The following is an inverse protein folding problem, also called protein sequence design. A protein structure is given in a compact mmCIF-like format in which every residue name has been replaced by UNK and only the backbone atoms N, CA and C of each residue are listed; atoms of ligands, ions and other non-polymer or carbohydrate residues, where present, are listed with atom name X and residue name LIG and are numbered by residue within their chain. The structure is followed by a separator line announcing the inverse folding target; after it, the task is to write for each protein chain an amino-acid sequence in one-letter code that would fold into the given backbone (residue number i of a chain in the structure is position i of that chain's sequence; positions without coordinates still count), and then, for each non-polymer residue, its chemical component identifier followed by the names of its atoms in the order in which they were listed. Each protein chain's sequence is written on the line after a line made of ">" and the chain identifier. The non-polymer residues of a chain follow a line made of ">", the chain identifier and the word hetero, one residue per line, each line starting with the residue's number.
data_IF_892323928670
#
_entry.id   IF_892323928670
#
_cell.length_a   1.000
_cell.length_b   1.000
_cell.length_c   1.000
_cell.angle_alpha   90.00
_cell.angle_beta   90.00
_cell.angle_gamma   90.00
#
_symmetry.space_group_name_H-M   'P 1'
#
loop_
_entity.id
_entity.type
_entity.pdbx_description
1 polymer ?
#
# COMPACT_ATOMS: atom_id res chain seq x y z
N UNK A 1 -20.51 67.95 24.57
CA UNK A 1 -21.29 67.24 24.11
C UNK A 1 -20.90 66.04 22.62
N UNK A 2 -19.97 65.67 22.88
CA UNK A 2 -20.47 63.90 22.20
C UNK A 2 -21.03 63.46 21.03
N UNK A 3 -20.56 63.35 20.27
CA UNK A 3 -20.75 62.22 19.02
C UNK A 3 -19.44 61.80 18.84
N UNK A 4 -19.11 60.38 19.05
CA UNK A 4 -18.05 59.97 18.47
C UNK A 4 -18.34 58.99 17.47
N UNK A 5 -18.06 59.36 16.23
CA UNK A 5 -18.19 58.60 14.88
C UNK A 5 -17.18 57.51 14.87
N UNK A 6 -17.25 56.44 15.46
CA UNK A 6 -16.74 55.12 15.05
C UNK A 6 -17.14 54.51 13.95
N UNK A 7 -15.88 55.00 12.79
CA UNK A 7 -15.67 53.84 11.35
C UNK A 7 -15.02 52.90 11.80
N UNK A 8 -16.31 51.88 11.97
CA UNK A 8 -15.90 50.49 11.84
C UNK A 8 -15.40 49.88 10.50
N UNK A 9 -14.10 49.91 10.51
CA UNK A 9 -13.82 49.36 8.92
C UNK A 9 -13.71 47.48 9.38
N UNK A 10 -14.52 46.76 8.97
CA UNK A 10 -14.85 45.48 8.92
C UNK A 10 -13.66 45.09 8.19
N UNK A 11 -12.39 44.70 8.28
CA UNK A 11 -11.29 43.77 7.56
C UNK A 11 -12.30 42.47 7.56
N UNK A 12 -12.85 41.87 6.16
CA UNK A 12 -13.24 40.56 6.10
C UNK A 12 -12.04 39.59 5.77
N UNK A 13 -11.52 39.27 6.47
CA UNK A 13 -10.24 38.56 6.73
C UNK A 13 -10.93 37.39 6.13
N UNK A 14 -11.06 37.03 4.82
CA UNK A 14 -11.01 35.75 3.94
C UNK A 14 -9.77 34.73 4.36
N UNK A 15 -9.73 33.92 5.27
CA UNK A 15 -9.45 32.90 5.73
C UNK A 15 -9.57 31.82 4.89
N UNK A 16 -9.52 31.93 3.28
CA UNK A 16 -9.18 31.17 2.22
C UNK A 16 -8.22 30.31 2.98
N UNK A 17 -8.59 28.77 2.94
CA UNK A 17 -7.38 28.21 3.20
C UNK A 17 -6.55 27.86 1.64
N UNK A 18 -5.04 28.58 1.50
CA UNK A 18 -4.10 28.65 0.59
C UNK A 18 -3.91 27.30 0.77
N UNK A 19 -4.34 26.04 0.07
CA UNK A 19 -3.98 24.85 -0.68
C UNK A 19 -2.69 24.89 -1.29
N UNK A 20 -1.59 25.47 -0.67
CA UNK A 20 -0.62 25.57 -1.40
C UNK A 20 -0.76 24.42 -2.75
N UNK A 21 -0.37 24.29 -3.86
CA UNK A 21 -0.21 23.46 -4.81
C UNK A 21 1.07 22.91 -4.71
N UNK A 22 1.84 21.87 -3.61
CA UNK A 22 2.96 21.76 -3.71
C UNK A 22 2.98 20.91 -4.81
N UNK A 23 3.34 21.25 -6.16
CA UNK A 23 3.83 20.65 -7.15
C UNK A 23 5.25 20.02 -6.83
N UNK A 24 5.45 18.85 -5.91
CA UNK A 24 6.77 18.20 -5.50
C UNK A 24 7.51 17.45 -6.98
N UNK A 25 8.03 18.02 -7.72
CA UNK A 25 8.82 17.59 -8.67
C UNK A 25 9.69 16.23 -8.73
N UNK A 26 9.05 15.28 -8.00
CA UNK A 26 10.00 13.66 -7.87
C UNK A 26 9.65 12.99 -8.75
N UNK A 27 10.55 12.38 -9.44
CA UNK A 27 10.56 11.04 -10.25
C UNK A 27 10.66 9.44 -9.53
N UNK A 28 10.32 8.70 -9.59
CA UNK A 28 10.71 7.63 -9.28
C UNK A 28 10.93 6.41 -10.62
N UNK A 29 11.25 5.74 -10.12
CA UNK A 29 12.80 4.41 -10.98
C UNK A 29 12.47 3.60 -10.36
N UNK A 30 12.38 2.26 -11.29
CA UNK A 30 12.52 0.95 -10.86
C UNK A 30 12.98 0.01 -11.71
N UNK A 31 14.11 0.17 -11.95
CA UNK A 31 15.49 -0.61 -12.65
C UNK A 31 15.37 -2.01 -11.98
N UNK A 32 15.45 -2.85 -13.33
CA UNK A 32 16.00 -4.40 -13.23
C UNK A 32 17.11 -4.77 -14.20
N UNK A 33 17.68 -5.88 -13.69
CA UNK A 33 18.57 -6.42 -13.98
C UNK A 33 18.36 -8.00 -13.88
N UNK A 34 18.64 -8.70 -15.21
CA UNK A 34 18.08 -10.24 -14.80
C UNK A 34 19.64 -11.26 -15.75
N UNK A 35 20.13 -12.14 -14.50
CA UNK A 35 20.82 -12.96 -15.08
C UNK A 35 20.26 -14.36 -15.00
N UNK A 36 20.00 -14.88 -16.21
CA UNK A 36 19.26 -15.84 -16.00
C UNK A 36 17.75 -15.96 -15.29
N UNK A 37 17.33 -17.05 -13.91
CA UNK A 37 16.29 -17.45 -13.22
C UNK A 37 16.59 -15.81 -12.20
N UNK A 38 18.01 -15.51 -11.70
CA UNK A 38 17.81 -14.09 -10.80
C UNK A 38 17.38 -12.80 -11.53
N UNK A 39 16.80 -12.19 -11.04
CA UNK A 39 16.17 -10.55 -10.79
C UNK A 39 16.59 -9.46 -10.07
N UNK A 40 17.48 -8.43 -10.31
CA UNK A 40 17.82 -7.51 -9.18
C UNK A 40 17.29 -6.46 -9.74
N UNK A 41 16.49 -6.20 -8.64
CA UNK A 41 15.20 -5.00 -8.62
C UNK A 41 15.62 -3.44 -7.96
N UNK A 42 16.06 -2.29 -8.49
CA UNK A 42 16.72 -1.07 -7.63
C UNK A 42 15.28 -0.56 -7.56
N UNK A 43 14.75 0.50 -6.74
CA UNK A 43 14.09 1.57 -6.64
C UNK A 43 14.96 2.28 -5.99
N UNK A 44 14.87 4.11 -7.51
CA UNK A 44 15.69 4.96 -7.18
C UNK A 44 14.23 6.03 -7.32
N UNK A 45 15.21 7.24 -6.92
CA UNK A 45 14.18 8.72 -6.43
C UNK A 45 14.98 9.26 -7.41
N UNK A 46 14.85 10.89 -8.10
CA UNK A 46 15.23 11.89 -8.01
C UNK A 46 14.12 13.23 -7.50
N UNK A 47 14.71 14.24 -7.25
CA UNK A 47 14.17 15.48 -6.78
C UNK A 47 14.55 16.27 -8.02
N UNK A 48 13.47 16.42 -9.15
CA UNK A 48 13.64 17.44 -10.42
C UNK A 48 13.44 18.72 -9.68
N UNK A 49 13.31 19.12 -8.71
CA UNK A 49 12.76 20.38 -8.01
C UNK A 49 14.13 20.75 -7.30
N UNK A 50 14.37 21.94 -6.95
CA UNK A 50 14.98 23.15 -6.92
C UNK A 50 15.37 22.98 -5.36
N UNK A 51 14.25 22.65 -4.61
CA UNK A 51 14.59 22.66 -2.92
C UNK A 51 14.44 21.44 -2.76
N UNK A 52 15.14 21.49 -1.01
CA UNK A 52 15.42 20.17 -0.37
C UNK A 52 13.88 20.27 0.25
N UNK A 53 13.49 18.44 0.16
CA UNK A 53 12.34 17.65 0.61
C UNK A 53 12.46 17.01 1.39
N UNK A 54 11.97 17.09 2.56
CA UNK A 54 12.34 16.19 4.04
C UNK A 54 11.15 15.19 4.14
N UNK A 55 11.55 14.67 4.85
CA UNK A 55 9.83 13.82 5.55
C UNK A 55 9.22 13.03 4.69
N UNK A 56 10.01 12.42 3.08
CA UNK A 56 9.75 11.70 2.16
C UNK A 56 9.40 10.36 2.96
N UNK A 57 8.06 9.30 2.06
CA UNK A 57 8.47 7.81 2.98
C UNK A 57 8.29 6.96 1.65
N UNK A 58 9.07 5.91 1.14
CA UNK A 58 8.92 5.07 0.33
C UNK A 58 8.25 3.57 0.34
N UNK A 59 7.52 2.94 -0.45
CA UNK A 59 6.91 1.58 -0.36
C UNK A 59 7.26 1.07 -1.72
N UNK A 60 8.25 0.12 -0.98
CA UNK A 60 8.51 -0.58 -2.70
C UNK A 60 7.95 -2.10 -2.27
N UNK A 61 7.17 -3.14 -3.27
CA UNK A 61 6.13 -4.26 -3.37
C UNK A 61 6.45 -4.67 -4.48
N UNK A 62 7.03 -5.92 -4.23
CA UNK A 62 7.31 -7.32 -5.02
C UNK A 62 6.58 -8.47 -4.88
N UNK A 63 5.42 -8.59 -6.13
CA UNK A 63 4.46 -9.52 -6.36
C UNK A 63 5.16 -10.77 -6.98
N UNK A 64 5.46 -11.61 -6.79
CA UNK A 64 5.84 -12.53 -7.57
C UNK A 64 4.37 -14.22 -7.43
N UNK A 65 4.01 -14.21 -8.53
CA UNK A 65 3.11 -15.11 -9.34
C UNK A 65 3.79 -16.27 -9.50
N UNK A 66 3.60 -17.36 -9.09
CA UNK A 66 3.86 -18.53 -9.24
C UNK A 66 2.67 -18.98 -10.13
N UNK A 67 3.39 -20.39 -11.35
CA UNK A 67 2.59 -21.07 -12.13
C UNK A 67 1.44 -21.75 -11.67
N UNK A 68 1.17 -22.10 -10.56
CA UNK A 68 0.08 -22.36 -10.37
C UNK A 68 -1.28 -21.48 -9.66
N UNK A 69 -0.32 -20.16 -9.93
CA UNK A 69 -1.50 -18.76 -9.30
C UNK A 69 -1.19 -18.25 -8.49
N UNK A 70 -0.50 -18.82 -7.05
CA UNK A 70 -0.17 -18.52 -5.89
C UNK A 70 0.75 -17.40 -5.83
N UNK A 71 0.27 -16.04 -5.29
CA UNK A 71 1.41 -15.18 -5.07
C UNK A 71 2.19 -15.03 -3.60
N UNK A 72 3.51 -15.02 -3.81
CA UNK A 72 4.26 -14.25 -2.82
C UNK A 72 4.84 -13.37 -3.21
N UNK A 73 5.01 -12.69 -1.31
CA UNK A 73 5.25 -11.18 -1.88
C UNK A 73 6.36 -10.68 -0.82
N UNK A 74 7.47 -9.94 -1.36
CA UNK A 74 8.19 -8.88 -0.51
C UNK A 74 8.05 -7.74 -0.41
N UNK A 75 8.52 -6.91 0.77
CA UNK A 75 8.49 -5.23 0.44
C UNK A 75 9.28 -4.72 1.64
N UNK A 76 9.59 -3.38 1.32
CA UNK A 76 10.43 -3.17 1.98
C UNK A 76 9.70 -1.42 1.59
N UNK A 77 10.23 -0.61 3.26
CA UNK A 77 9.71 0.98 3.11
C UNK A 77 10.83 1.54 4.05
N UNK A 78 10.55 3.19 4.00
CA UNK A 78 11.69 3.70 5.20
C UNK A 78 11.48 5.22 4.42
N UNK A 79 11.80 5.96 5.56
CA UNK A 79 11.83 7.19 5.42
C UNK A 79 13.20 8.01 4.66
N UNK A 80 12.87 9.07 4.18
CA UNK A 80 14.23 9.52 3.66
C UNK A 80 13.53 10.98 3.31
N UNK A 81 15.13 11.54 2.82
CA UNK A 81 15.13 13.57 1.89
C UNK A 81 15.14 13.25 1.14
N UNK A 82 15.61 14.09 0.34
CA UNK A 82 16.18 14.60 -1.09
C UNK A 82 16.46 16.37 -1.27
N UNK A 83 17.78 16.45 -1.10
CA UNK A 83 18.30 17.56 -2.12
C UNK A 83 17.85 17.39 -3.11
N UNK A 84 17.83 19.10 -3.47
CA UNK A 84 18.26 19.69 -4.58
C UNK A 84 18.49 18.57 -6.16
N UNK A 85 17.67 18.28 -7.05
CA UNK A 85 18.74 17.41 -8.00
C UNK A 85 19.59 16.22 -7.61
N UNK A 86 18.80 15.80 -6.23
CA UNK A 86 19.67 14.72 -5.83
C UNK A 86 18.90 13.11 -6.15
N UNK A 87 19.98 12.59 -6.80
CA UNK A 87 19.04 11.26 -7.41
C UNK A 87 19.66 10.10 -5.98
N UNK A 88 18.53 9.32 -5.27
CA UNK A 88 19.09 8.70 -4.43
C UNK A 88 18.52 7.03 -4.48
N UNK A 89 19.00 6.17 -4.66
CA UNK A 89 19.19 4.78 -3.93
C UNK A 89 18.11 4.04 -2.81
N UNK A 90 16.90 3.82 -3.14
CA UNK A 90 16.07 3.25 -1.72
C UNK A 90 15.92 2.29 -1.33
N UNK A 91 16.04 1.05 -2.28
CA UNK A 91 15.90 0.01 -2.23
C UNK A 91 16.23 -0.94 -3.26
N UNK A 92 16.59 -1.99 -2.79
CA UNK A 92 16.88 -3.33 -3.68
C UNK A 92 16.57 -4.81 -3.19
N UNK A 93 15.86 -5.40 -4.41
CA UNK A 93 15.21 -6.37 -4.28
C UNK A 93 15.63 -7.22 -4.92
N UNK A 94 15.99 -8.71 -4.70
CA UNK A 94 16.68 -9.85 -5.21
C UNK A 94 15.68 -11.04 -5.32
N UNK A 95 15.34 -11.31 -6.69
CA UNK A 95 14.55 -12.29 -6.35
C UNK A 95 14.63 -13.47 -7.49
N UNK A 96 14.57 -14.76 -7.27
CA UNK A 96 15.12 -15.77 -8.61
C UNK A 96 13.76 -15.80 -9.22
N UNK A 97 13.01 -15.69 -10.51
CA UNK A 97 12.16 -15.99 -11.35
C UNK A 97 12.09 -17.61 -11.82
N UNK A 98 10.92 -18.70 -12.21
CA UNK A 98 11.01 -19.26 -13.12
C UNK A 98 10.44 -19.56 -14.16
N UNK A 99 9.92 -20.53 -14.83
CA UNK A 99 9.54 -20.21 -16.14
C UNK A 99 7.86 -20.19 -15.88
N UNK A 100 7.15 -19.55 -16.67
CA UNK A 100 5.76 -19.59 -16.16
C UNK A 100 5.57 -18.75 -15.01
N UNK A 101 6.13 -18.21 -14.05
CA UNK A 101 6.16 -17.38 -12.67
C UNK A 101 6.29 -15.56 -13.41
N UNK A 102 5.51 -14.58 -12.63
CA UNK A 102 5.57 -13.65 -13.46
C UNK A 102 5.76 -12.49 -11.75
N UNK A 103 6.80 -11.76 -12.02
CA UNK A 103 6.84 -10.71 -11.01
C UNK A 103 6.18 -9.46 -11.02
N UNK A 104 6.15 -8.72 -10.32
CA UNK A 104 5.02 -6.98 -10.17
C UNK A 104 5.72 -6.40 -9.31
N UNK A 105 6.26 -5.71 -9.79
CA UNK A 105 7.08 -4.89 -9.10
C UNK A 105 6.94 -3.42 -8.89
N UNK A 106 5.84 -2.79 -7.62
CA UNK A 106 5.58 -1.22 -7.52
C UNK A 106 6.13 -0.44 -6.52
N UNK A 107 6.66 0.62 -6.98
CA UNK A 107 7.22 1.88 -6.06
C UNK A 107 6.48 2.97 -5.63
N UNK A 108 6.16 3.50 -4.51
CA UNK A 108 5.46 4.23 -3.94
C UNK A 108 5.97 5.60 -2.74
N UNK A 109 6.25 6.73 -3.91
CA UNK A 109 7.03 7.52 -2.85
C UNK A 109 6.06 8.41 -2.32
N UNK A 110 5.85 8.94 -0.99
CA UNK A 110 4.62 9.38 -0.37
C UNK A 110 5.50 10.71 0.45
N UNK A 111 4.58 11.85 1.00
CA UNK A 111 5.30 12.92 1.89
C UNK A 111 3.81 13.02 2.75
N UNK A 112 3.69 12.45 3.84
CA UNK A 112 2.56 12.18 4.67
C UNK A 112 1.66 11.01 3.84
N UNK A 113 0.36 11.03 3.76
CA UNK A 113 -0.68 10.71 3.45
C UNK A 113 -0.39 10.98 1.59
N UNK A 114 -0.05 11.58 1.02
CA UNK A 114 -0.16 11.75 -0.46
C UNK A 114 0.89 11.38 -1.41
N UNK A 115 0.79 10.26 -2.42
CA UNK A 115 1.35 9.68 -3.20
C UNK A 115 2.08 11.00 -4.07
N UNK A 116 3.53 10.89 -3.95
CA UNK A 116 4.00 12.25 -4.65
C UNK A 116 4.95 11.74 -5.95
N UNK A 117 4.96 10.61 -6.02
CA UNK A 117 5.75 10.12 -7.19
C UNK A 117 5.41 7.82 -7.00
N UNK A 118 5.30 7.38 -8.55
CA UNK A 118 5.17 6.10 -8.32
C UNK A 118 5.79 5.64 -9.55
N UNK A 119 6.24 3.96 -9.47
CA UNK A 119 7.03 3.44 -11.12
C UNK A 119 6.27 1.98 -10.46
N UNK A 120 6.23 1.20 -11.67
CA UNK A 120 6.09 -0.33 -11.62
C UNK A 120 6.31 -0.93 -12.78
N UNK A 121 7.22 -2.26 -12.64
CA UNK A 121 7.96 -3.00 -13.79
C UNK A 121 7.16 -4.82 -13.66
N UNK A 122 6.76 -5.17 -14.65
CA UNK A 122 6.08 -6.36 -14.97
C UNK A 122 7.53 -7.05 -15.56
N UNK A 123 7.82 -8.59 -15.05
CA UNK A 123 8.51 -9.38 -15.16
C UNK A 123 8.60 -10.40 -15.36
N UNK A 124 9.21 -11.37 -16.22
CA UNK A 124 9.10 -13.01 -16.52
C UNK A 124 10.23 -13.64 -17.22
N UNK A 125 9.79 -14.42 -17.56
CA UNK A 125 11.16 -15.17 -17.80
C UNK A 125 10.76 -15.41 -19.72
N UNK A 126 9.99 -14.99 -19.76
CA UNK A 126 9.62 -15.09 -21.36
C UNK A 126 9.96 -13.74 -21.73
N UNK A 127 10.57 -13.21 -22.47
CA UNK A 127 10.81 -12.04 -23.34
C UNK A 127 9.38 -12.04 -24.42
N UNK A 128 8.60 -11.84 -24.53
CA UNK A 128 7.56 -11.38 -25.59
C UNK A 128 7.88 -10.09 -25.32
N UNK A 129 8.97 -9.87 -26.30
CA UNK A 129 9.06 -8.58 -27.16
C UNK A 129 8.74 -7.32 -26.96
N UNK A 130 7.88 -6.92 -25.84
CA UNK A 130 7.02 -5.60 -25.33
C UNK A 130 7.56 -5.00 -24.25
N UNK A 131 8.96 -4.39 -24.75
CA UNK A 131 9.31 -2.99 -24.63
C UNK A 131 8.47 -2.30 -22.80
N UNK A 132 8.83 -2.36 -21.81
CA UNK A 132 8.96 -1.21 -21.00
C UNK A 132 7.52 -0.40 -21.79
N UNK A 133 6.61 -0.76 -21.16
CA UNK A 133 4.89 -0.06 -21.02
C UNK A 133 5.13 0.49 -19.49
N UNK A 134 5.48 1.62 -19.44
CA UNK A 134 5.45 2.42 -18.03
C UNK A 134 3.58 1.85 -17.88
N UNK A 135 3.17 1.13 -17.40
CA UNK A 135 1.66 0.74 -17.09
C UNK A 135 0.60 1.81 -16.97
N UNK A 136 -0.16 2.32 -17.78
CA UNK A 136 -0.50 2.97 -18.15
C UNK A 136 -1.39 3.58 -17.00
N UNK A 137 -1.31 4.70 -16.50
CA UNK A 137 -0.90 5.01 -15.04
C UNK A 137 -2.48 5.43 -14.19
N UNK A 138 -3.42 5.11 -15.14
CA UNK A 138 -4.64 4.88 -14.52
C UNK A 138 -5.33 3.86 -14.37
N UNK A 139 -5.22 2.72 -14.89
CA UNK A 139 -5.58 1.52 -14.62
C UNK A 139 -4.87 0.01 -13.96
N UNK A 140 -3.81 0.15 -12.86
CA UNK A 140 -3.27 -0.09 -11.69
C UNK A 140 -4.15 -0.44 -10.53
N UNK A 141 -5.36 -1.24 -11.00
CA UNK A 141 -6.36 -1.96 -9.44
C UNK A 141 -5.39 -3.32 -9.15
N UNK A 142 -4.51 -2.90 -7.91
CA UNK A 142 -4.19 -3.98 -7.19
C UNK A 142 -5.58 -4.75 -6.81
N UNK A 143 -5.86 -5.41 -7.32
CA UNK A 143 -7.02 -5.97 -6.95
C UNK A 143 -6.53 -7.48 -6.35
N UNK A 144 -7.26 -8.40 -5.14
CA UNK A 144 -7.26 -9.35 -4.99
C UNK A 144 -5.87 -9.65 -3.24
N UNK A 145 -5.12 -8.22 -2.93
CA UNK A 145 -4.00 -8.72 -2.32
C UNK A 145 -4.52 -8.59 -0.64
N UNK A 146 -4.11 -9.63 -0.39
CA UNK A 146 -4.45 -9.86 1.03
C UNK A 146 -3.06 -10.42 1.91
N UNK A 147 -2.78 -9.51 2.81
CA UNK A 147 -1.06 -9.22 3.32
C UNK A 147 -0.86 -10.19 4.42
N UNK A 148 -0.18 -11.04 4.86
CA UNK A 148 -0.32 -11.77 6.45
C UNK A 148 1.19 -11.59 6.85
N UNK A 149 1.03 -11.30 7.85
CA UNK A 149 2.26 -11.62 9.44
C UNK A 149 1.60 -12.48 10.39
N UNK A 150 1.47 -13.20 10.25
CA UNK A 150 0.98 -14.19 10.84
C UNK A 150 2.71 -15.09 11.73
N UNK A 151 2.58 -15.26 12.97
CA UNK A 151 3.80 -16.08 13.69
C UNK A 151 3.23 -17.12 14.74
N UNK A 152 2.15 -17.07 15.14
CA UNK A 152 1.70 -18.30 15.62
C UNK A 152 0.91 -19.15 15.25
N UNK A 153 0.55 -20.38 15.11
CA UNK A 153 0.26 -21.24 14.66
C UNK A 153 -2.14 -20.99 14.46
N UNK A 154 -2.32 -20.77 15.70
CA UNK A 154 -3.24 -20.18 15.91
C UNK A 154 -4.04 -18.90 15.18
N UNK A 155 -2.68 -17.77 14.81
CA UNK A 155 -2.73 -17.11 13.45
C UNK A 155 -2.67 -17.61 12.11
N UNK A 156 -1.80 -18.33 12.02
CA UNK A 156 -1.65 -19.61 10.36
C UNK A 156 -3.42 -19.75 10.43
N UNK A 157 -3.62 -20.60 11.40
CA UNK A 157 -5.34 -21.43 11.42
C UNK A 157 -6.17 -20.48 10.93
N UNK A 158 -6.33 -19.19 11.54
CA UNK A 158 -7.29 -18.24 11.62
C UNK A 158 -7.14 -17.31 10.31
N UNK A 159 -5.99 -17.28 9.37
CA UNK A 159 -5.63 -16.78 8.21
C UNK A 159 -6.09 -17.64 7.58
N UNK A 160 -5.88 -18.91 7.60
CA UNK A 160 -6.11 -19.75 6.21
C UNK A 160 -7.55 -19.95 6.67
N UNK A 161 -8.70 -19.73 6.92
CA UNK A 161 -10.37 -19.73 7.43
C UNK A 161 -10.46 -18.41 7.15
N UNK A 162 -10.07 -17.47 7.04
CA UNK A 162 -10.12 -15.75 6.19
C UNK A 162 -10.05 -15.79 4.95
N UNK A 163 -8.74 -16.68 4.43
CA UNK A 163 -8.04 -16.63 2.99
C UNK A 163 -9.07 -17.32 2.06
N UNK A 164 -9.59 -18.96 2.84
CA UNK A 164 -10.65 -19.29 2.25
C UNK A 164 -11.89 -19.28 1.43
N UNK A 165 -12.01 -18.15 2.83
CA UNK A 165 -13.57 -17.60 2.46
C UNK A 165 -13.04 -16.09 1.14
N UNK A 166 -12.29 -15.43 1.85
CA UNK A 166 -11.75 -14.45 0.37
C UNK A 166 -11.89 -15.24 -0.90
N UNK A 167 -10.87 -16.60 -1.17
CA UNK A 167 -10.73 -16.75 -2.52
C UNK A 167 -12.22 -17.46 -2.98
N UNK A 168 -13.05 -17.89 -1.88
CA UNK A 168 -14.13 -17.73 -3.02
C UNK A 168 -15.21 -16.97 -3.38
N UNK A 169 -14.61 -15.98 -3.15
CA UNK A 169 -15.15 -14.64 -3.62
C UNK A 169 -14.97 -14.66 -4.94
N UNK A 170 -16.02 -14.31 -6.01
CA UNK A 170 -15.50 -13.62 -7.91
C UNK A 170 -14.87 -12.31 -7.80
N UNK A 171 -15.72 -11.15 -6.70
CA UNK A 171 -15.10 -10.42 -6.76
C UNK A 171 -13.97 -9.89 -5.61
N UNK A 172 -12.92 -9.74 -6.50
CA UNK A 172 -11.59 -9.15 -5.32
C UNK A 172 -11.96 -7.88 -5.26
N UNK A 173 -11.47 -7.42 -3.83
CA UNK A 173 -11.18 -6.12 -3.44
C UNK A 173 -10.20 -4.93 -3.99
N UNK A 174 -10.45 -4.05 -4.32
CA UNK A 174 -9.87 -2.94 -5.07
C UNK A 174 -8.57 -2.05 -3.82
N UNK A 175 -8.34 -2.59 -2.48
CA UNK A 175 -7.79 -2.21 -1.58
C UNK A 175 -7.07 -3.55 -1.39
N UNK A 176 -5.64 -3.18 0.11
CA UNK A 176 -4.80 -3.89 0.65
C UNK A 176 -5.70 -4.65 2.05
N UNK A 177 -5.46 -5.83 2.24
CA UNK A 177 -5.88 -6.31 3.12
C UNK A 177 -4.86 -6.83 4.28
N UNK A 178 -4.38 -6.04 5.18
CA UNK A 178 -2.90 -6.28 6.31
C UNK A 178 -3.62 -7.14 7.32
N UNK A 179 -3.13 -8.46 7.40
CA UNK A 179 -3.52 -9.26 8.58
C UNK A 179 -2.46 -9.54 9.37
N UNK A 180 -2.05 -8.88 10.05
CA UNK A 180 -0.51 -9.07 11.26
C UNK A 180 -1.32 -9.15 12.73
N UNK A 181 -0.19 -10.24 13.22
CA UNK A 181 -0.15 -10.46 14.54
C UNK A 181 0.82 -9.99 15.01
N UNK A 182 0.58 -9.19 16.41
CA UNK A 182 1.41 -8.60 17.51
C UNK A 182 1.61 -9.47 18.64
N UNK A 183 2.87 -9.53 19.02
CA UNK A 183 3.01 -9.95 19.98
C UNK A 183 2.44 -8.93 21.70
N UNK A 184 2.21 -9.50 22.73
CA UNK A 184 1.86 -8.61 23.75
C UNK A 184 2.90 -8.10 24.97
N UNK A 185 3.12 -6.92 25.09
CA UNK A 185 4.12 -7.47 26.33
C UNK A 185 3.41 -8.13 27.62
N UNK A 186 4.46 -9.08 28.72
CA UNK A 186 4.02 -8.99 29.45
C UNK A 186 3.12 -10.72 29.75
N UNK A 187 2.86 -11.20 28.56
CA UNK A 187 2.02 -12.85 28.66
C UNK A 187 2.30 -13.20 27.38
N UNK A 188 2.28 -14.30 27.02
CA UNK A 188 2.39 -15.10 26.05
C UNK A 188 1.31 -15.31 24.82
N UNK A 189 0.23 -13.75 24.94
CA UNK A 189 -0.62 -13.63 24.20
C UNK A 189 -0.61 -12.35 22.90
N UNK A 190 -1.18 -12.90 21.76
CA UNK A 190 -0.81 -12.00 20.62
C UNK A 190 -2.14 -11.64 20.51
N UNK A 191 -2.20 -10.52 19.31
CA UNK A 191 -3.68 -9.97 18.94
C UNK A 191 -3.13 -9.85 17.38
N UNK A 192 -4.28 -10.49 16.63
CA UNK A 192 -4.14 -10.70 15.44
C UNK A 192 -5.48 -9.37 15.00
N UNK A 193 -4.57 -8.44 14.18
CA UNK A 193 -5.17 -7.45 13.83
C UNK A 193 -5.48 -7.08 12.22
N UNK A 194 -6.74 -7.13 12.05
CA UNK A 194 -7.05 -6.91 10.28
C UNK A 194 -7.37 -5.10 9.95
N UNK A 195 -6.07 -4.90 8.93
CA UNK A 195 -6.29 -3.54 8.92
C UNK A 195 -6.08 -3.19 7.10
N UNK A 196 -6.77 -2.02 6.44
CA UNK A 196 -6.86 -1.65 5.48
C UNK A 196 -6.48 -0.63 5.19
N UNK A 197 -5.43 -0.35 4.24
CA UNK A 197 -4.96 1.30 5.01
C UNK A 197 -4.39 1.42 5.78
N UNK A 198 -4.76 2.63 6.44
CA UNK A 198 -3.93 2.98 8.26
C UNK A 198 -5.78 3.06 9.18
N UNK A 199 -6.48 1.63 8.56
CA UNK A 199 -7.36 1.77 9.39
C UNK A 199 -7.73 0.29 9.80
N UNK A 200 -7.54 0.04 11.35
CA UNK A 200 -7.75 -0.95 12.33
C UNK A 200 -9.60 -1.38 11.45
N UNK A 201 -9.89 -2.64 11.14
CA UNK A 201 -11.10 -3.14 10.80
C UNK A 201 -11.87 -3.85 11.80
N UNK A 202 -10.90 -4.70 12.42
CA UNK A 202 -11.35 -5.70 13.62
C UNK A 202 -9.92 -5.96 13.97
N UNK A 203 -9.89 -6.54 15.21
CA UNK A 203 -8.98 -7.12 16.29
C UNK A 203 -9.43 -7.72 17.22
N UNK A 204 -8.77 -8.80 17.39
CA UNK A 204 -8.99 -9.68 18.57
C UNK A 204 -7.71 -10.93 19.26
N UNK A 205 -7.76 -10.99 20.14
CA UNK A 205 -7.08 -12.28 20.75
C UNK A 205 -7.47 -13.76 20.44
N UNK A 206 -6.39 -13.97 19.49
CA UNK A 206 -6.58 -15.80 19.29
C UNK A 206 -6.79 -16.78 20.36
N UNK A 207 -7.50 -18.22 20.35
CA UNK A 207 -8.24 -19.12 21.08
C UNK A 207 -7.24 -19.69 20.19
N UNK A 208 -7.26 -21.52 20.60
CA UNK A 208 -6.24 -22.02 19.89
C UNK A 208 -7.99 -23.21 19.56
N UNK A 209 -9.37 -22.81 19.79
CA UNK A 209 -10.18 -23.20 19.74
C UNK A 209 -10.65 -23.02 18.34
N UNK A 210 -11.16 -24.33 17.56
CA UNK A 210 -11.27 -24.11 16.17
C UNK A 210 -12.63 -23.49 15.37
N UNK A 211 -13.26 -23.70 15.94
CA UNK A 211 -15.02 -22.96 16.15
C UNK A 211 -15.02 -21.82 16.23
N UNK A 212 -14.16 -20.99 17.86
CA UNK A 212 -13.71 -19.74 17.76
C UNK A 212 -12.95 -19.10 16.47
N UNK A 213 -11.92 -19.16 15.88
CA UNK A 213 -11.11 -19.09 14.79
C UNK A 213 -12.00 -19.35 13.55
N UNK A 214 -12.97 -19.96 13.54
CA UNK A 214 -13.70 -19.99 12.30
C UNK A 214 -14.46 -18.77 12.25
N UNK A 215 -15.22 -18.90 13.47
CA UNK A 215 -16.03 -17.79 13.28
C UNK A 215 -15.52 -16.23 13.85
N UNK A 216 -14.09 -16.02 13.96
CA UNK A 216 -13.59 -14.70 14.17
C UNK A 216 -12.86 -14.26 12.42
N UNK A 217 -12.69 -15.56 11.96
CA UNK A 217 -12.82 -15.14 10.24
C UNK A 217 -13.94 -14.93 9.43
N UNK A 218 -15.06 -15.56 9.95
CA UNK A 218 -16.23 -15.16 9.26
C UNK A 218 -16.55 -13.73 9.53
N UNK A 219 -16.39 -13.03 10.87
CA UNK A 219 -16.49 -11.99 11.34
C UNK A 219 -15.55 -10.67 10.93
N UNK A 220 -14.74 -10.86 10.66
CA UNK A 220 -13.37 -10.39 9.99
C UNK A 220 -13.84 -9.95 8.63
N UNK A 221 -14.11 -11.12 7.91
CA UNK A 221 -14.24 -11.57 6.54
C UNK A 221 -15.69 -10.28 5.75
N UNK A 222 -16.98 -10.38 7.24
CA UNK A 222 -17.63 -9.58 6.87
C UNK A 222 -17.58 -8.06 6.81
N UNK A 223 -16.59 -7.82 7.77
CA UNK A 223 -16.42 -6.27 8.51
C UNK A 223 -15.37 -5.68 7.05
N UNK A 224 -14.73 -6.91 6.61
CA UNK A 224 -14.04 -6.11 5.32
C UNK A 224 -14.80 -6.42 4.00
N UNK A 225 -16.03 -7.02 3.85
CA UNK A 225 -17.00 -6.70 2.73
C UNK A 225 -17.74 -5.29 3.09
N UNK A 226 -18.33 -5.43 4.23
CA UNK A 226 -18.90 -4.04 4.74
C UNK A 226 -18.02 -2.16 4.58
N UNK A 227 -16.93 -2.95 4.61
CA UNK A 227 -16.04 -1.62 4.39
C UNK A 227 -15.87 -1.44 2.74
N UNK A 228 -15.52 -2.47 2.15
CA UNK A 228 -16.14 -2.50 0.56
C UNK A 228 -16.62 -1.73 0.16
N UNK A 229 -18.15 -2.61 0.59
CA UNK A 229 -19.65 -1.84 0.25
C UNK A 229 -19.53 0.15 0.06
N UNK A 230 -19.18 0.56 1.29
CA UNK A 230 -18.79 1.53 1.87
C UNK A 230 -17.95 2.06 0.88
N UNK A 231 -17.18 2.11 0.94
CA UNK A 231 -15.53 2.55 0.13
C UNK A 231 -15.98 2.73 -1.35
N UNK A 232 -17.05 1.29 -1.78
CA UNK A 232 -17.49 1.90 -3.74
C UNK A 232 -18.82 3.17 -3.45
N UNK A 233 -19.68 2.76 -2.66
CA UNK A 233 -20.95 3.83 -2.89
C UNK A 233 -20.13 5.00 -2.37
N UNK A 234 -18.94 5.37 -1.69
CA UNK A 234 -18.21 7.34 -1.60
C UNK A 234 -17.65 7.43 -2.92
N UNK A 235 -16.83 6.45 -3.65
CA UNK A 235 -16.23 6.43 -5.29
C UNK A 235 -17.57 7.05 -6.30
N UNK A 236 -18.86 6.41 -6.07
CA UNK A 236 -20.20 6.46 -6.92
C UNK A 236 -20.31 8.20 -6.69
N UNK A 237 -20.73 8.68 -5.24
CA UNK A 237 -20.62 9.61 -5.27
C UNK A 237 -19.74 11.22 -5.49
N UNK A 238 -18.13 10.72 -5.99
CA UNK A 238 -17.51 11.52 -6.22
C UNK A 238 -17.08 11.91 -8.07
N UNK A 239 -18.30 10.92 -8.48
CA UNK A 239 -18.19 10.51 -10.06
C UNK A 239 -19.37 12.04 -10.44
N UNK A 240 -20.19 12.59 -9.82
CA UNK A 240 -21.02 13.56 -10.25
C UNK A 240 -20.66 14.52 -9.53
#
# INVERSE_FOLDING_TARGET
>A
MKTFVLAISIIMICFGDLIAQDNFRIEANVEYSKNDDLVVVKARVVNKHSIYIQELNYFMLALKKGASGNYSKSDQSGYFSLAPNEEKLLATIQQNIQEGELLKIYLFIKKGKVVVAKDSVEISLIDLANHNKPLLEDNIEITGLVVEEMRTKMGKDFYDFFHQRYQSQSNKFNFYIFIKEKPTLGRSSSIITIQIDDRTIFEFRPRADEEFLRSAALIAFNRVLMYHKQRKALFKLQKY
#
